data_IF_613074518727
#
_entry.id   IF_613074518727
#
_cell.length_a   1.000
_cell.length_b   1.000
_cell.length_c   1.000
_cell.angle_alpha   90.00
_cell.angle_beta   90.00
_cell.angle_gamma   90.00
#
_symmetry.space_group_name_H-M   'P 1'
#
loop_
_entity.id
_entity.type
_entity.pdbx_description
1 polymer ?
#
# COMPACT_ATOMS: atom_id res chain seq x y z
N UNK A 1 4.47 9.25 3.84
CA UNK A 1 3.02 8.83 4.32
C UNK A 1 3.33 7.26 5.17
N UNK A 2 4.42 7.19 5.15
CA UNK A 2 4.44 5.77 5.89
C UNK A 2 4.06 5.42 7.66
N UNK A 3 4.67 6.64 8.13
CA UNK A 3 4.12 7.07 9.86
C UNK A 3 2.27 6.86 9.81
N UNK A 4 1.71 7.50 8.95
CA UNK A 4 -0.43 7.57 8.60
C UNK A 4 -0.27 5.92 8.40
N UNK A 5 0.49 4.54 7.37
CA UNK A 5 0.02 3.67 7.01
C UNK A 5 0.53 2.75 8.62
N UNK A 6 1.54 3.20 9.11
CA UNK A 6 1.23 2.75 10.68
C UNK A 6 0.43 2.46 12.02
N UNK A 7 0.44 4.38 11.69
CA UNK A 7 -0.96 4.41 12.64
C UNK A 7 -2.50 3.83 12.46
N UNK A 8 -2.65 3.85 11.01
CA UNK A 8 -3.58 3.27 10.72
C UNK A 8 -3.74 1.47 10.82
N UNK A 9 -2.77 0.55 10.67
CA UNK A 9 -2.72 -0.53 11.25
C UNK A 9 -2.97 -0.78 12.62
N UNK A 10 -2.27 0.22 13.19
CA UNK A 10 -2.60 0.04 14.94
C UNK A 10 -3.80 0.50 15.23
N UNK A 11 -4.55 1.30 14.30
CA UNK A 11 -6.03 1.84 14.71
C UNK A 11 -6.88 0.34 14.62
N UNK A 12 -6.40 -0.23 13.24
CA UNK A 12 -7.01 -1.30 12.89
C UNK A 12 -6.96 -2.84 13.58
N UNK A 13 -5.72 -3.23 14.40
CA UNK A 13 -5.58 -4.17 15.10
C UNK A 13 -6.60 -3.40 16.87
N UNK A 14 -6.59 -2.42 17.49
CA UNK A 14 -7.37 -2.19 18.52
C UNK A 14 -8.61 -1.81 17.94
N UNK A 15 -9.41 -1.91 17.04
CA UNK A 15 -11.04 -1.74 16.40
C UNK A 15 -11.24 -3.10 16.26
N UNK A 16 -10.62 -4.07 16.22
CA UNK A 16 -10.69 -5.72 16.07
C UNK A 16 -10.00 -6.24 16.55
N UNK A 17 -10.39 -6.10 18.20
CA UNK A 17 -9.91 -7.50 19.27
C UNK A 17 -10.07 -8.71 19.00
N UNK A 18 -11.69 -9.00 18.53
CA UNK A 18 -12.19 -10.12 18.77
C UNK A 18 -11.02 -11.09 17.17
N UNK A 19 -10.64 -10.22 16.15
CA UNK A 19 -9.85 -11.00 15.33
C UNK A 19 -8.53 -10.45 15.05
N UNK A 20 -7.64 -10.55 15.61
CA UNK A 20 -5.96 -9.60 15.72
C UNK A 20 -5.86 -10.03 13.92
N UNK A 21 -5.19 -9.43 12.95
CA UNK A 21 -4.00 -9.23 12.03
C UNK A 21 -3.06 -10.57 12.34
N UNK A 22 -3.13 -10.99 11.16
CA UNK A 22 -1.98 -12.43 11.35
C UNK A 22 -1.06 -11.62 10.65
N UNK A 23 0.34 -11.84 10.82
CA UNK A 23 1.83 -11.37 10.73
C UNK A 23 1.70 -11.66 9.27
N UNK A 24 1.29 -12.49 8.56
CA UNK A 24 1.02 -12.32 7.12
C UNK A 24 0.15 -11.18 6.33
N UNK A 25 -0.73 -10.59 7.05
CA UNK A 25 -1.31 -9.83 6.40
C UNK A 25 -0.66 -8.19 6.85
N UNK A 26 -0.26 -8.29 7.76
CA UNK A 26 0.39 -7.10 8.43
C UNK A 26 1.70 -7.07 7.57
N UNK A 27 2.60 -7.91 7.24
CA UNK A 27 3.58 -8.18 6.29
C UNK A 27 3.11 -7.75 4.52
N UNK A 28 2.61 -8.04 4.56
CA UNK A 28 1.65 -8.12 3.14
C UNK A 28 1.51 -6.62 2.83
N UNK A 29 0.63 -5.84 4.24
CA UNK A 29 0.23 -4.47 4.41
C UNK A 29 1.25 -3.29 4.40
N UNK A 30 2.37 -3.64 4.99
CA UNK A 30 3.86 -2.72 5.31
C UNK A 30 4.79 -2.84 3.99
N UNK A 31 4.79 -4.19 3.42
CA UNK A 31 5.26 -4.15 1.71
C UNK A 31 4.59 -3.15 0.54
N UNK A 32 2.97 -3.45 0.23
CA UNK A 32 2.32 -2.42 -0.13
C UNK A 32 2.21 -0.99 0.15
N UNK A 33 2.33 -0.44 1.72
CA UNK A 33 1.93 0.88 1.66
C UNK A 33 3.43 1.20 1.06
N UNK A 34 4.68 0.67 1.60
CA UNK A 34 5.91 1.09 1.53
C UNK A 34 6.37 1.62 0.02
N UNK A 35 5.50 0.47 -0.93
CA UNK A 35 5.60 0.62 -2.72
C UNK A 35 4.92 1.72 -2.85
N UNK A 36 3.85 2.35 -2.21
CA UNK A 36 2.74 3.10 -2.44
C UNK A 36 3.65 4.84 -2.31
N UNK A 37 4.06 4.10 -0.59
CA UNK A 37 4.42 5.61 -0.23
C UNK A 37 5.84 6.07 -1.29
N UNK A 38 6.42 5.13 -1.31
CA UNK A 38 7.88 5.38 -2.23
C UNK A 38 7.24 5.75 -3.67
N UNK A 39 6.32 5.57 -4.19
CA UNK A 39 6.00 6.03 -5.69
C UNK A 39 5.58 7.31 -5.44
N UNK A 40 4.59 7.73 -4.60
CA UNK A 40 4.11 9.10 -4.44
C UNK A 40 5.47 9.96 -3.88
N UNK A 41 6.38 9.74 -3.13
CA UNK A 41 7.53 10.51 -2.60
C UNK A 41 8.32 10.88 -3.57
N UNK A 42 8.29 9.90 -4.53
CA UNK A 42 9.35 10.42 -5.51
C UNK A 42 8.94 11.52 -7.28
N UNK A 43 7.07 11.03 -6.94
CA UNK A 43 6.24 11.07 -8.22
C UNK A 43 5.58 12.35 -7.76
N UNK A 44 5.03 12.82 -6.49
CA UNK A 44 4.06 14.10 -6.39
C UNK A 44 4.27 15.02 -6.75
N UNK A 45 4.87 15.58 -7.44
CA UNK A 45 5.10 16.89 -8.21
C UNK A 45 4.92 17.06 -9.53
N UNK A 46 5.43 15.11 -10.40
CA UNK A 46 5.52 14.87 -11.43
C UNK A 46 4.55 14.72 -12.49
N UNK A 47 4.71 14.67 -13.54
CA UNK A 47 3.72 13.90 -14.57
C UNK A 47 3.14 12.90 -14.49
N UNK A 48 1.70 12.41 -14.32
CA UNK A 48 0.98 10.95 -14.38
C UNK A 48 1.84 10.41 -14.99
N UNK A 49 2.75 10.63 -16.41
CA UNK A 49 3.46 9.70 -17.08
C UNK A 49 5.26 9.16 -16.20
N UNK A 50 5.48 10.20 -15.70
CA UNK A 50 6.97 10.06 -14.81
C UNK A 50 6.53 9.02 -13.58
N UNK A 51 5.13 9.40 -13.07
CA UNK A 51 4.64 8.13 -11.96
C UNK A 51 4.08 6.80 -12.22
N UNK A 52 3.98 6.73 -13.19
CA UNK A 52 3.91 5.40 -14.07
C UNK A 52 4.90 4.81 -13.72
N UNK A 53 6.25 5.62 -14.71
CA UNK A 53 7.32 4.79 -14.74
C UNK A 53 7.96 4.55 -13.95
N UNK A 54 8.34 5.45 -12.37
CA UNK A 54 8.61 4.89 -11.22
C UNK A 54 7.95 4.19 -11.18
N UNK A 55 6.26 3.78 -11.08
CA UNK A 55 5.80 2.40 -10.53
C UNK A 55 6.25 1.05 -10.95
N UNK A 56 6.42 1.01 -12.43
CA UNK A 56 6.65 0.23 -13.33
C UNK A 56 8.18 -0.22 -12.62
N UNK A 57 9.04 0.87 -12.50
CA UNK A 57 10.56 0.47 -12.27
C UNK A 57 10.35 0.10 -10.56
N UNK A 58 9.55 0.33 -9.52
CA UNK A 58 9.43 -0.21 -7.50
C UNK A 58 9.00 -1.39 -8.30
N UNK A 59 7.81 -2.14 -9.01
CA UNK A 59 7.02 -3.27 -9.44
C UNK A 59 8.65 -4.29 -10.12
N UNK A 60 8.83 -3.84 -10.56
CA UNK A 60 10.17 -4.92 -11.51
C UNK A 60 11.43 -4.97 -10.66
N UNK A 61 11.87 -3.94 -9.39
CA UNK A 61 13.18 -3.93 -8.44
C UNK A 61 12.38 -4.58 -7.34
N UNK A 62 10.83 -4.68 -6.62
CA UNK A 62 10.49 -5.42 -5.72
C UNK A 62 10.37 -6.93 -5.82
N UNK A 63 10.83 -7.78 -4.76
CA UNK A 63 10.74 -9.66 -5.06
C UNK A 63 9.45 -9.77 -4.38
N UNK A 64 8.59 -9.16 -3.71
CA UNK A 64 6.82 -9.66 -3.29
C UNK A 64 6.17 -9.50 -4.12
N UNK A 65 5.50 -10.50 -4.35
CA UNK A 65 4.29 -10.47 -5.19
C UNK A 65 3.54 -9.41 -5.27
N UNK A 66 3.46 -8.47 -6.22
CA UNK A 66 2.95 -7.32 -6.35
C UNK A 66 1.23 -7.67 -6.87
N UNK A 67 0.09 -8.30 -6.49
CA UNK A 67 -1.09 -8.41 -7.32
C UNK A 67 -1.36 -7.02 -7.35
N UNK A 68 -0.81 -6.42 -8.33
CA UNK A 68 -1.63 -5.07 -9.19
C UNK A 68 -2.27 -5.43 -10.42
N UNK A 69 -3.74 -5.94 -10.13
CA UNK A 69 -3.94 -6.19 -11.54
C UNK A 69 -4.07 -5.05 -12.27
N UNK A 70 -4.33 -4.72 -13.34
CA UNK A 70 -4.52 -3.38 -14.02
C UNK A 70 -5.57 -2.75 -13.92
N UNK A 71 -6.44 -3.09 -12.93
CA UNK A 71 -7.73 -2.81 -12.48
C UNK A 71 -7.37 -1.92 -11.57
N UNK A 72 -6.49 -2.30 -10.68
CA UNK A 72 -6.41 -0.97 -9.18
C UNK A 72 -4.72 -0.70 -9.37
N UNK A 73 -4.35 0.15 -10.10
CA UNK A 73 -2.94 0.77 -9.81
C UNK A 73 -2.44 1.24 -8.71
N UNK A 74 -1.21 1.02 -8.15
CA UNK A 74 -0.37 1.25 -6.76
C UNK A 74 -0.76 2.57 -6.58
N UNK A 75 -0.99 3.30 -8.12
CA UNK A 75 -1.50 4.99 -7.22
C UNK A 75 -2.61 5.24 -6.42
N UNK A 76 -3.74 4.18 -6.71
CA UNK A 76 -4.81 4.47 -6.31
C UNK A 76 -5.47 3.13 -5.27
N UNK A 77 -4.13 2.52 -4.59
CA UNK A 77 -4.61 1.82 -3.52
C UNK A 77 -4.70 2.09 -2.74
N UNK A 78 -5.73 2.05 -2.08
CA UNK A 78 -6.46 2.61 -0.19
C UNK A 78 -5.58 1.36 0.06
N UNK A 79 -5.27 1.04 0.95
CA UNK A 79 -4.76 0.01 1.99
C UNK A 79 -6.42 -0.32 3.24
N UNK A 80 -7.67 -0.55 2.01
CA UNK A 80 -8.88 -1.14 3.15
C UNK A 80 -8.86 -2.11 3.91
N UNK A 81 -8.05 -2.01 5.06
CA UNK A 81 -8.47 -3.38 6.33
C UNK A 81 -10.06 -4.23 5.38
N UNK A 82 -9.65 -5.42 5.23
CA UNK A 82 -11.03 -6.22 4.96
C UNK A 82 -12.07 -6.13 5.63
N UNK A 83 -12.82 -5.11 5.24
CA UNK A 83 -14.57 -5.04 4.91
C UNK A 83 -14.48 -3.67 4.47
N UNK A 84 -15.78 -4.11 2.85
CA UNK A 84 -16.52 -2.38 2.60
C UNK A 84 -17.31 -2.33 3.30
N UNK A 85 -17.43 -0.77 4.44
CA UNK A 85 -18.23 -0.06 4.17
C UNK A 85 -17.17 1.20 4.88
N UNK A 86 -17.25 1.69 4.41
CA UNK A 86 -17.63 3.74 4.52
C UNK A 86 -17.52 3.87 2.90
#
# INVERSE_FOLDING_TARGET
MMNFSVKQLLECEFSHQDFPLTTEQIESYIEKSMAVNLVWSMSGDGKWKSRKEIRDFVRRSSTFPMLLDDDHPIIDFEVTGHHGFI
#
